data_IF_860654454684
#
_entry.id   IF_860654454684
#
_cell.length_a   1.000
_cell.length_b   1.000
_cell.length_c   1.000
_cell.angle_alpha   90.00
_cell.angle_beta   90.00
_cell.angle_gamma   90.00
#
_symmetry.space_group_name_H-M   'P 1'
#
loop_
_entity.id
_entity.type
_entity.pdbx_description
1 polymer ?
#
# COMPACT_ATOMS: atom_id res chain seq x y z
N UNK A 1 -18.69 17.31 -9.95
CA UNK A 1 -18.25 16.64 -10.13
C UNK A 1 -18.79 15.33 -9.46
N UNK A 2 -18.73 13.94 -9.53
CA UNK A 2 -19.59 13.35 -9.28
C UNK A 2 -18.53 13.13 -7.51
N UNK A 3 -18.92 12.84 -6.00
CA UNK A 3 -17.94 12.66 -5.17
C UNK A 3 -17.35 11.04 -5.06
N UNK A 4 -16.23 11.40 -4.69
CA UNK A 4 -14.99 10.50 -5.63
C UNK A 4 -15.75 9.07 -5.11
N UNK A 5 -15.53 7.85 -6.41
CA UNK A 5 -16.69 6.86 -6.24
C UNK A 5 -15.76 5.99 -5.02
N UNK A 6 -16.85 6.04 -3.84
CA UNK A 6 -16.80 4.81 -3.04
C UNK A 6 -17.45 3.98 -3.54
N UNK A 7 -16.90 3.69 -5.01
CA UNK A 7 -17.76 2.34 -5.92
C UNK A 7 -16.46 1.14 -5.10
N UNK A 8 -17.42 0.05 -4.38
CA UNK A 8 -16.69 -0.94 -4.49
C UNK A 8 -17.14 -2.11 -4.55
N UNK A 9 -18.19 -1.78 -5.88
CA UNK A 9 -18.44 -2.47 -6.95
C UNK A 9 -17.67 -2.75 -8.11
N UNK A 10 -16.64 -3.66 -7.87
CA UNK A 10 -16.07 -4.54 -9.04
C UNK A 10 -17.37 -5.11 -9.88
N UNK A 11 -16.67 -5.85 -10.73
CA UNK A 11 -17.21 -6.66 -12.04
C UNK A 11 -17.77 -7.73 -11.20
N UNK A 12 -19.24 -8.32 -11.23
CA UNK A 12 -19.56 -9.32 -11.02
C UNK A 12 -21.19 -9.59 -10.75
N UNK A 13 -21.47 -10.56 -10.55
CA UNK A 13 -22.79 -10.87 -9.70
C UNK A 13 -22.12 -10.94 -8.40
N UNK A 14 -23.55 -10.19 -7.18
CA UNK A 14 -23.22 -10.40 -5.64
C UNK A 14 -23.01 -11.72 -5.41
N UNK A 15 -22.56 -11.92 -4.16
CA UNK A 15 -22.12 -13.19 -3.75
C UNK A 15 -23.54 -13.98 -3.34
N UNK A 16 -23.67 -15.06 -3.83
CA UNK A 16 -24.64 -16.06 -3.96
C UNK A 16 -25.17 -16.58 -2.36
N UNK A 17 -25.95 -16.87 -1.73
CA UNK A 17 -26.23 -17.37 -0.26
C UNK A 17 -25.31 -18.64 0.11
N UNK A 18 -24.81 -19.21 -1.38
CA UNK A 18 -24.50 -20.35 -1.19
C UNK A 18 -23.07 -20.20 -1.01
N UNK A 19 -22.42 -19.37 -1.38
CA UNK A 19 -20.87 -18.88 -1.00
C UNK A 19 -20.79 -17.96 0.61
N UNK A 20 -21.65 -17.30 0.92
CA UNK A 20 -21.92 -16.78 2.07
C UNK A 20 -21.76 -17.95 3.37
N UNK A 21 -22.77 -18.62 2.95
CA UNK A 21 -22.78 -19.75 3.62
C UNK A 21 -21.37 -20.42 3.99
N UNK A 22 -20.72 -20.95 2.71
CA UNK A 22 -19.38 -21.54 2.93
C UNK A 22 -18.44 -20.56 3.41
N UNK A 23 -18.11 -19.21 3.08
CA UNK A 23 -17.44 -18.43 3.77
C UNK A 23 -17.32 -18.39 5.58
N UNK A 24 -18.61 -18.34 5.75
CA UNK A 24 -18.93 -18.24 7.38
C UNK A 24 -18.42 -19.80 7.90
N UNK A 25 -18.81 -20.60 7.36
CA UNK A 25 -18.32 -22.18 7.78
C UNK A 25 -16.48 -21.91 7.35
N UNK A 26 -16.03 -21.66 6.60
CA UNK A 26 -14.71 -21.21 6.52
C UNK A 26 -14.11 -20.57 7.86
N UNK A 27 -14.65 -19.39 8.01
CA UNK A 27 -14.52 -18.23 8.52
C UNK A 27 -14.24 -18.49 9.91
N UNK A 28 -15.06 -19.59 10.47
CA UNK A 28 -14.79 -20.39 11.62
C UNK A 28 -13.92 -21.53 12.02
N UNK A 29 -13.36 -22.10 11.35
CA UNK A 29 -12.88 -23.09 11.00
C UNK A 29 -11.31 -23.21 10.63
N UNK A 30 -11.05 -21.94 10.25
CA UNK A 30 -9.86 -21.59 9.40
C UNK A 30 -8.99 -20.28 10.23
N UNK A 31 -7.80 -20.76 10.46
CA UNK A 31 -6.96 -19.82 11.21
C UNK A 31 -6.25 -18.66 10.72
N UNK A 32 -6.43 -17.65 11.24
CA UNK A 32 -6.33 -16.17 10.59
C UNK A 32 -5.16 -15.42 11.25
N UNK A 33 -4.45 -16.22 12.38
CA UNK A 33 -3.74 -15.64 13.45
C UNK A 33 -2.34 -14.72 12.75
N UNK A 34 -2.33 -14.87 11.17
CA UNK A 34 -1.70 -13.76 10.22
C UNK A 34 -2.21 -12.15 10.63
N UNK A 35 -3.59 -11.86 10.49
CA UNK A 35 -4.44 -11.49 9.63
C UNK A 35 -4.83 -10.72 11.39
N UNK A 36 -5.02 -11.34 12.17
CA UNK A 36 -5.26 -10.77 13.55
C UNK A 36 -4.26 -10.00 14.70
N UNK A 37 -3.05 -9.89 13.66
CA UNK A 37 -2.15 -9.15 14.03
C UNK A 37 -2.41 -7.64 13.54
N UNK A 38 -3.05 -7.03 13.02
CA UNK A 38 -3.71 -5.71 12.21
C UNK A 38 -3.87 -4.97 13.47
N UNK A 39 -3.30 -4.06 14.31
CA UNK A 39 -3.54 -3.17 15.24
C UNK A 39 -3.85 -1.76 15.07
N UNK A 40 -3.55 -1.52 13.72
CA UNK A 40 -3.81 0.10 13.15
C UNK A 40 -4.76 0.11 12.39
N UNK A 41 -5.74 0.82 11.90
CA UNK A 41 -6.87 1.54 10.65
C UNK A 41 -6.22 2.79 10.66
N UNK A 42 -5.73 3.37 9.86
CA UNK A 42 -4.80 4.83 9.20
C UNK A 42 -6.01 4.86 8.09
N UNK A 43 -6.45 5.96 7.63
CA UNK A 43 -6.57 7.09 6.16
C UNK A 43 -5.54 7.93 6.19
N UNK A 44 -5.12 7.87 5.00
CA UNK A 44 -4.15 8.71 3.92
C UNK A 44 -4.63 9.25 2.61
N UNK A 45 -4.31 9.70 2.10
CA UNK A 45 -4.10 10.13 0.35
C UNK A 45 -3.04 10.04 -0.51
N UNK A 46 -2.83 9.57 -1.36
CA UNK A 46 -1.53 8.89 -1.98
C UNK A 46 -1.70 10.23 -3.66
N UNK A 47 -0.02 10.20 -3.95
CA UNK A 47 -0.19 11.03 -5.49
C UNK A 47 0.57 9.41 -5.88
N UNK A 48 0.21 9.17 -7.98
CA UNK A 48 0.78 8.47 -8.50
C UNK A 48 2.44 8.95 -8.39
N UNK A 49 3.36 8.66 -8.14
CA UNK A 49 4.69 8.65 -8.38
C UNK A 49 5.00 9.04 -10.04
N UNK A 50 4.05 8.26 -11.18
CA UNK A 50 4.49 9.25 -12.39
C UNK A 50 3.86 10.11 -12.83
N UNK A 51 2.31 10.52 -12.47
CA UNK A 51 1.40 11.24 -12.41
C UNK A 51 0.96 12.12 -11.18
N UNK A 52 1.99 12.86 -10.61
CA UNK A 52 1.62 13.62 -9.28
C UNK A 52 0.35 14.70 -9.80
N UNK A 53 -0.60 14.64 -10.71
CA UNK A 53 -1.98 15.35 -10.51
C UNK A 53 -3.23 14.61 -10.30
N UNK A 54 -3.01 13.04 -10.16
CA UNK A 54 -3.75 12.14 -9.91
C UNK A 54 -3.27 11.67 -8.72
N UNK A 55 -4.60 11.03 -7.64
CA UNK A 55 -4.41 11.21 -6.01
C UNK A 55 -5.79 9.93 -6.05
N UNK A 56 -5.57 9.71 -5.08
CA UNK A 56 -6.60 8.27 -3.94
C UNK A 56 -6.47 8.34 -2.87
N UNK A 57 -7.75 8.18 -1.92
CA UNK A 57 -7.69 8.14 -0.87
C UNK A 57 -7.73 6.73 -0.60
N UNK A 58 -6.44 6.09 0.72
CA UNK A 58 -6.65 4.37 0.97
C UNK A 58 -6.87 4.60 2.34
N UNK A 59 -7.43 3.25 2.74
CA UNK A 59 -6.88 3.40 4.18
C UNK A 59 -6.47 1.72 4.53
N UNK A 60 -5.84 2.05 5.26
CA UNK A 60 -4.34 1.38 5.70
C UNK A 60 -4.34 0.13 7.12
N UNK A 61 -4.54 -0.39 6.72
CA UNK A 61 -4.77 -1.70 8.02
C UNK A 61 -3.33 -2.29 8.31
N UNK A 62 -2.69 -1.97 9.28
CA UNK A 62 -1.26 -2.44 9.41
C UNK A 62 -0.99 -3.16 11.08
N UNK A 63 -0.04 -3.71 10.49
CA UNK A 63 0.36 -4.68 11.65
C UNK A 63 2.05 -4.09 12.02
N UNK A 64 2.68 -4.20 12.84
CA UNK A 64 4.22 -4.05 13.28
C UNK A 64 4.52 -5.24 13.49
N UNK A 65 5.73 -5.37 12.57
CA UNK A 65 6.57 -6.55 12.43
C UNK A 65 7.38 -6.56 13.60
N UNK A 66 7.85 -5.46 13.39
CA UNK A 66 8.76 -5.02 15.07
C UNK A 66 8.90 -3.96 15.20
N UNK A 67 9.87 -3.22 16.20
CA UNK A 67 9.55 -1.79 16.67
C UNK A 67 10.49 -0.68 15.41
N UNK A 68 10.74 -2.00 14.23
CA UNK A 68 10.99 -0.63 13.22
C UNK A 68 10.65 -0.89 11.89
N UNK A 69 9.74 -1.97 11.28
CA UNK A 69 8.94 -2.51 10.64
C UNK A 69 7.37 -2.28 10.80
N UNK A 70 6.63 -1.18 10.19
CA UNK A 70 5.11 -1.70 10.13
C UNK A 70 5.07 -2.13 8.71
N UNK A 71 3.84 -2.94 8.66
CA UNK A 71 3.14 -3.90 7.49
C UNK A 71 1.52 -3.04 7.38
N UNK A 72 1.10 -2.67 6.16
CA UNK A 72 -0.23 -2.46 5.83
C UNK A 72 -0.57 -3.12 4.53
N UNK A 73 -2.04 -3.48 4.89
CA UNK A 73 -2.76 -3.84 3.46
C UNK A 73 -4.08 -2.68 3.23
N UNK A 74 -4.00 -2.29 2.02
CA UNK A 74 -4.45 -1.32 1.54
C UNK A 74 -5.85 -1.43 1.00
N UNK A 75 -6.93 -0.41 1.16
CA UNK A 75 -7.97 -0.90 1.13
C UNK A 75 -8.92 0.67 0.42
N UNK A 76 -9.71 0.56 -0.54
CA UNK A 76 -9.95 1.70 -1.37
C UNK A 76 -11.29 2.60 -0.11
N UNK A 77 -11.66 1.35 0.47
CA UNK A 77 -13.04 1.63 1.49
C UNK A 77 -12.61 1.37 2.99
N UNK A 78 -13.16 1.95 4.08
CA UNK A 78 -13.20 1.21 5.22
C UNK A 78 -14.62 0.37 5.20
N UNK A 79 -15.30 0.38 4.53
CA UNK A 79 -16.29 -0.73 5.05
C UNK A 79 -16.91 -1.48 3.94
N UNK A 80 -17.76 -2.62 4.14
CA UNK A 80 -17.66 -4.28 3.41
C UNK A 80 -18.66 -3.84 2.54
N UNK A 81 -18.74 -4.44 1.10
CA UNK A 81 -17.61 -4.63 0.99
C UNK A 81 -16.16 -3.54 0.42
N UNK A 82 -15.06 -4.08 0.16
CA UNK A 82 -13.69 -3.11 -0.06
C UNK A 82 -12.96 -3.55 -0.90
N UNK A 83 -12.47 -2.94 -1.99
CA UNK A 83 -11.12 -3.38 -2.78
C UNK A 83 -10.05 -3.61 -1.99
N UNK A 84 -9.54 -4.32 -2.21
CA UNK A 84 -7.90 -4.74 -1.57
C UNK A 84 -6.88 -3.98 -3.20
N UNK A 85 -6.66 -2.59 -2.79
CA UNK A 85 -5.72 -2.07 -3.85
C UNK A 85 -4.57 -1.89 -3.44
N UNK A 86 -4.12 -2.84 -3.27
CA UNK A 86 -2.45 -3.20 -3.23
C UNK A 86 -2.40 -4.53 -2.33
N UNK A 87 -1.57 -5.64 -2.84
CA UNK A 87 -0.92 -6.62 -2.45
C UNK A 87 0.55 -6.69 -3.41
N UNK A 88 1.53 -6.61 -2.74
CA UNK A 88 3.01 -6.67 -3.74
C UNK A 88 3.24 -7.72 -4.38
N UNK A 89 4.16 -7.88 -5.55
CA UNK A 89 4.40 -8.82 -5.91
C UNK A 89 5.76 -9.72 -5.41
N UNK A 90 5.64 -11.34 -5.28
CA UNK A 90 7.13 -11.63 -5.02
C UNK A 90 8.08 -11.50 -6.01
N UNK A 91 9.18 -10.97 -5.63
CA UNK A 91 10.30 -9.93 -6.67
C UNK A 91 10.99 -11.78 -7.54
N UNK A 92 10.40 -12.32 -7.83
CA UNK A 92 11.41 -13.22 -8.37
C UNK A 92 11.44 -13.89 -10.02
N UNK A 93 10.74 -12.71 -10.42
CA UNK A 93 9.76 -12.87 -11.86
C UNK A 93 10.03 -11.83 -12.74
N UNK A 94 10.89 -11.05 -12.44
CA UNK A 94 11.40 -9.75 -13.78
C UNK A 94 12.83 -10.18 -14.25
N UNK A 95 12.43 -11.21 -14.87
CA UNK A 95 14.37 -11.66 -15.61
C UNK A 95 14.36 -10.61 -16.43
N UNK A 96 15.90 -10.12 -16.03
CA UNK A 96 17.22 -9.85 -17.09
C UNK A 96 16.81 -10.57 -18.21
N UNK A 97 16.11 -9.84 -19.51
CA UNK A 97 16.83 -10.08 -20.83
C UNK A 97 16.97 -8.49 -21.87
N UNK A 98 17.32 -7.80 -21.55
CA UNK A 98 17.89 -7.17 -22.88
C UNK A 98 19.60 -7.66 -22.80
N UNK A 99 19.94 -9.17 -23.00
CA UNK A 99 21.12 -9.43 -23.66
C UNK A 99 21.31 -9.84 -25.13
N UNK A 100 22.62 -9.59 -25.52
CA UNK A 100 22.90 -8.74 -27.05
C UNK A 100 21.84 -9.61 -28.27
N UNK A 101 21.65 -8.65 -29.35
CA UNK A 101 21.57 -8.79 -30.62
C UNK A 101 23.17 -8.95 -30.95
N UNK A 102 23.27 -10.75 -30.61
CA UNK A 102 24.53 -11.13 -31.97
C UNK A 102 23.77 -11.91 -32.83
N UNK A 103 24.27 -12.10 -34.36
CA UNK A 103 23.87 -12.95 -35.19
C UNK A 103 24.77 -13.42 -35.84
N UNK A 104 24.66 -14.62 -35.34
CA UNK A 104 25.03 -15.63 -36.05
C UNK A 104 24.33 -17.09 -36.74
N UNK A 105 25.11 -17.61 -37.48
CA UNK A 105 24.14 -17.95 -38.75
C UNK A 105 23.60 -19.88 -39.09
N UNK A 106 22.24 -19.64 -39.60
CA UNK A 106 22.01 -20.52 -40.44
C UNK A 106 22.49 -21.71 -40.34
N UNK A 107 22.46 -22.87 -39.92
CA UNK A 107 22.88 -24.82 -40.07
C UNK A 107 21.76 -25.28 -40.28
N UNK A 108 21.41 -26.45 -41.41
CA UNK A 108 20.62 -26.81 -41.35
C UNK A 108 20.04 -28.19 -41.28
N UNK A 109 19.03 -28.78 -41.02
CA UNK A 109 18.63 -30.06 -40.13
C UNK A 109 18.96 -31.56 -40.63
N UNK A 110 19.62 -32.38 -39.51
CA UNK A 110 20.02 -33.70 -40.13
C UNK A 110 19.01 -34.60 -39.23
N UNK A 111 17.73 -35.63 -39.26
CA UNK A 111 17.12 -36.43 -38.87
C UNK A 111 18.04 -37.64 -38.05
N UNK A 112 17.86 -38.29 -36.80
CA UNK A 112 18.39 -39.80 -36.77
C UNK A 112 17.61 -40.15 -35.19
N UNK A 113 16.56 -40.77 -35.55
CA UNK A 113 16.00 -42.05 -34.83
C UNK A 113 16.46 -42.41 -33.20
N UNK A 114 15.87 -42.02 -32.28
CA UNK A 114 15.41 -44.01 -31.95
C UNK A 114 15.31 -43.57 -30.09
N UNK A 115 13.99 -43.64 -29.77
CA UNK A 115 13.72 -44.31 -28.43
C UNK A 115 13.71 -44.78 -27.26
N UNK A 116 13.97 -44.04 -26.35
CA UNK A 116 14.27 -44.91 -25.04
C UNK A 116 13.54 -44.59 -23.99
N UNK A 117 13.12 -45.22 -23.64
CA UNK A 117 11.64 -45.15 -22.52
C UNK A 117 12.75 -45.66 -20.92
N UNK A 118 12.54 -44.41 -20.22
CA UNK A 118 13.54 -44.42 -19.03
C UNK A 118 12.12 -44.56 -18.09
N UNK A 119 12.20 -45.42 -16.97
CA UNK A 119 11.44 -45.46 -15.63
C UNK A 119 11.60 -44.28 -14.86
N UNK A 120 10.34 -43.50 -14.62
CA UNK A 120 10.41 -42.65 -13.70
C UNK A 120 10.66 -43.05 -12.63
N UNK A 121 11.19 -42.84 -11.58
CA UNK A 121 11.34 -42.76 -9.97
C UNK A 121 10.85 -42.05 -9.46
N UNK A 122 9.47 -41.56 -8.91
CA UNK A 122 8.88 -40.65 -8.56
C UNK A 122 9.70 -40.58 -6.88
N UNK A 123 10.55 -39.77 -7.12
CA UNK A 123 10.91 -38.79 -5.48
C UNK A 123 9.85 -38.08 -4.93
N UNK A 124 9.58 -38.49 -3.92
CA UNK A 124 8.64 -37.37 -3.16
C UNK A 124 9.14 -36.22 -2.80
N UNK A 125 9.77 -35.49 -3.62
CA UNK A 125 9.74 -33.87 -2.92
C UNK A 125 8.65 -33.59 -1.74
N UNK A 126 9.01 -33.38 -0.13
CA UNK A 126 8.33 -33.01 0.31
C UNK A 126 8.20 -31.79 0.26
N UNK A 127 8.03 -31.12 -0.80
CA UNK A 127 8.33 -29.24 -0.66
C UNK A 127 6.86 -28.94 0.25
N UNK A 128 7.35 -28.45 1.18
CA UNK A 128 6.76 -27.32 2.81
C UNK A 128 6.26 -26.57 1.79
N UNK A 129 4.68 -26.77 0.82
CA UNK A 129 4.13 -25.12 0.53
C UNK A 129 4.08 -24.46 1.81
N UNK A 130 5.09 -23.36 2.34
CA UNK A 130 4.86 -21.77 3.17
C UNK A 130 3.71 -21.50 2.22
N UNK A 131 3.12 -21.67 2.78
CA UNK A 131 1.72 -20.53 2.12
C UNK A 131 1.62 -19.18 2.20
N UNK A 132 2.44 -18.32 0.54
CA UNK A 132 2.66 -17.32 1.27
C UNK A 132 1.67 -16.52 1.48
N UNK A 133 2.09 -15.59 2.58
CA UNK A 133 1.47 -14.71 3.28
C UNK A 133 1.23 -13.72 2.11
N UNK A 134 0.13 -12.99 2.24
CA UNK A 134 -0.67 -11.44 1.38
C UNK A 134 0.78 -10.68 1.73
N UNK A 135 1.68 -10.30 0.61
CA UNK A 135 2.62 -9.37 0.97
C UNK A 135 1.87 -7.87 1.08
N UNK A 136 2.33 -7.50 2.23
CA UNK A 136 1.59 -6.11 2.65
C UNK A 136 2.14 -5.08 1.38
N UNK A 137 1.50 -3.93 1.23
CA UNK A 137 1.60 -2.82 0.00
C UNK A 137 2.06 -1.82 0.45
N UNK A 138 2.14 -0.91 2.37
CA UNK A 138 3.03 -0.32 2.42
C UNK A 138 3.80 -1.39 3.61
N UNK A 139 5.12 -0.69 3.53
CA UNK A 139 5.93 -1.08 4.78
C UNK A 139 6.18 0.49 4.79
N UNK A 140 6.62 0.81 6.36
CA UNK A 140 7.11 1.90 6.76
C UNK A 140 7.87 1.12 7.76
N UNK A 141 9.59 2.25 7.62
CA UNK A 141 10.44 2.27 8.40
C UNK A 141 11.31 3.01 8.96
N UNK A 142 12.22 3.07 10.18
CA UNK A 142 13.12 3.83 10.55
C UNK A 142 13.91 4.63 10.07
N UNK A 143 14.31 6.13 10.18
CA UNK A 143 15.46 6.81 9.79
C UNK A 143 16.45 5.62 9.43
N UNK A 144 16.90 5.11 10.90
CA UNK A 144 18.03 3.58 10.68
C UNK A 144 18.06 3.59 9.54
N UNK A 145 16.74 2.60 9.15
CA UNK A 145 16.91 1.57 8.26
C UNK A 145 16.87 2.40 7.09
N UNK A 146 16.17 3.73 6.85
CA UNK A 146 16.03 4.12 5.57
C UNK A 146 17.72 4.40 5.17
N UNK A 147 18.40 5.16 5.84
CA UNK A 147 19.85 5.44 5.52
C UNK A 147 20.21 4.43 5.50
N UNK A 148 20.29 3.56 5.58
CA UNK A 148 21.29 1.96 5.19
C UNK A 148 20.84 1.86 3.23
N UNK A 149 20.06 2.17 3.30
CA UNK A 149 19.50 1.82 1.21
C UNK A 149 20.20 2.59 0.55
N UNK A 150 20.25 1.95 -1.12
CA UNK A 150 21.12 2.46 -1.96
C UNK A 150 20.30 3.79 -2.50
N UNK A 151 20.68 5.01 -2.84
CA UNK A 151 20.00 6.29 -3.28
C UNK A 151 18.93 5.92 -4.08
N UNK A 152 18.97 4.58 -5.00
CA UNK A 152 17.81 4.37 -5.89
C UNK A 152 16.68 3.82 -5.47
N UNK A 153 17.59 2.93 -4.62
CA UNK A 153 15.87 2.54 -3.04
C UNK A 153 15.42 3.95 -2.56
N UNK A 154 16.08 4.52 -2.01
CA UNK A 154 15.71 5.69 -1.14
C UNK A 154 14.43 6.55 -2.32
N UNK A 155 14.29 6.58 -3.49
CA UNK A 155 13.55 7.46 -4.67
C UNK A 155 12.23 6.55 -4.49
N UNK A 156 12.31 5.43 -4.15
CA UNK A 156 11.05 5.19 -3.63
C UNK A 156 10.37 5.26 -2.65
N UNK A 157 10.73 5.74 -1.69
CA UNK A 157 9.96 5.89 -0.12
C UNK A 157 9.32 7.64 0.22
N UNK A 158 8.45 7.56 0.89
CA UNK A 158 8.13 9.41 1.15
C UNK A 158 8.12 9.36 2.38
N UNK A 159 8.13 10.65 3.02
CA UNK A 159 7.88 11.19 4.24
C UNK A 159 6.58 11.18 4.64
N UNK A 160 6.34 10.71 5.95
CA UNK A 160 4.64 10.95 6.15
C UNK A 160 4.62 12.80 7.25
N UNK A 161 5.26 13.21 6.98
CA UNK A 161 5.46 14.76 7.99
C UNK A 161 4.18 15.64 7.66
N UNK A 162 4.26 15.84 6.32
CA UNK A 162 3.07 16.72 5.65
C UNK A 162 1.71 16.05 6.32
N UNK A 163 1.61 14.64 5.68
CA UNK A 163 0.23 13.82 6.07
C UNK A 163 -0.25 14.21 7.40
N UNK A 164 0.95 13.78 8.72
CA UNK A 164 0.62 13.87 10.26
C UNK A 164 0.18 14.98 10.27
N UNK A 165 1.35 16.43 10.12
CA UNK A 165 0.85 17.55 10.05
C UNK A 165 -0.15 18.50 9.75
N UNK A 166 -0.72 18.25 8.56
CA UNK A 166 -1.82 18.81 7.81
C UNK A 166 -3.21 18.52 8.51
N UNK A 167 -2.99 17.15 8.83
CA UNK A 167 -4.47 16.58 9.99
C UNK A 167 -4.62 15.70 8.41
N UNK A 168 -4.37 16.06 7.44
CA UNK A 168 -4.73 14.90 6.49
C UNK A 168 -4.80 13.06 7.36
N UNK A 169 -3.39 12.77 7.82
CA UNK A 169 -3.45 11.39 7.88
C UNK A 169 -4.49 11.27 9.29
N UNK A 170 -5.14 10.56 9.68
CA UNK A 170 -6.50 10.22 10.83
C UNK A 170 -5.83 9.03 11.12
N UNK A 171 -6.11 8.37 11.97
CA UNK A 171 -6.87 7.10 13.19
C UNK A 171 -8.55 7.09 13.16
N UNK A 172 -8.87 6.48 12.20
CA UNK A 172 -10.39 6.83 12.15
C UNK A 172 -10.88 6.17 13.80
N UNK A 173 -11.76 7.30 14.55
CA UNK A 173 -12.42 6.90 15.63
C UNK A 173 -13.12 6.02 15.36
N UNK A 174 -13.05 4.87 16.61
CA UNK A 174 -13.83 4.01 17.04
C UNK A 174 -15.45 4.24 18.02
N UNK A 175 -16.81 3.97 17.83
CA UNK A 175 -17.83 5.05 18.23
C UNK A 175 -17.92 4.39 19.70
N UNK A 176 -17.17 3.28 20.58
CA UNK A 176 -17.24 3.32 21.78
C UNK A 176 -16.01 4.07 22.77
N UNK A 177 -15.21 5.05 22.19
CA UNK A 177 -14.24 5.69 22.83
C UNK A 177 -14.49 7.06 22.39
N UNK A 178 -14.14 8.10 24.00
CA UNK A 178 -14.49 9.57 23.85
C UNK A 178 -13.57 10.03 22.97
N UNK A 179 -14.11 11.13 22.09
CA UNK A 179 -13.12 11.77 21.77
C UNK A 179 -11.67 12.50 22.66
N UNK A 180 -11.92 13.11 23.33
CA UNK A 180 -10.34 13.48 24.26
C UNK A 180 -9.73 12.57 24.09
N UNK A 181 -10.27 10.88 24.52
CA UNK A 181 -9.36 10.06 24.88
C UNK A 181 -8.81 9.59 23.71
N UNK A 182 -9.53 9.53 22.51
CA UNK A 182 -9.12 9.26 21.38
C UNK A 182 -8.28 10.26 20.74
N UNK A 183 -8.38 11.85 21.13
CA UNK A 183 -7.57 12.50 20.02
C UNK A 183 -6.02 12.02 20.73
N UNK A 184 -6.03 12.23 22.37
CA UNK A 184 -4.76 11.22 23.23
C UNK A 184 -3.92 10.45 22.36
N UNK A 185 -4.79 8.97 22.04
CA UNK A 185 -4.25 7.73 21.45
C UNK A 185 -3.93 8.13 20.00
N UNK A 186 -4.52 8.81 19.15
CA UNK A 186 -4.00 9.23 17.81
C UNK A 186 -2.91 10.10 18.12
N UNK A 187 -2.83 11.22 18.49
CA UNK A 187 -1.39 12.15 18.23
C UNK A 187 -0.34 10.72 19.24
N UNK A 188 -0.15 10.17 20.23
CA UNK A 188 0.60 9.15 20.15
C UNK A 188 0.99 8.16 19.35
N UNK A 189 0.15 7.92 18.10
CA UNK A 189 0.40 7.03 17.15
C UNK A 189 0.96 8.25 16.15
N UNK A 190 0.65 9.11 15.78
CA UNK A 190 0.79 9.97 14.73
C UNK A 190 3.15 10.64 15.30
N UNK A 191 2.73 10.68 16.61
CA UNK A 191 4.26 10.52 17.48
C UNK A 191 5.53 9.63 16.77
N UNK A 192 4.86 9.02 16.30
CA UNK A 192 5.44 7.40 15.94
C UNK A 192 5.41 7.63 14.33
N UNK A 193 4.83 7.61 13.99
CA UNK A 193 4.71 7.55 12.40
C UNK A 193 5.03 8.74 11.75
N UNK A 194 4.92 9.96 12.06
CA UNK A 194 5.60 11.52 11.39
C UNK A 194 7.19 10.92 11.57
N UNK A 195 7.86 10.05 12.25
CA UNK A 195 9.38 9.42 12.27
C UNK A 195 9.78 8.54 11.19
N UNK A 196 8.68 7.90 10.27
CA UNK A 196 9.53 6.87 9.34
C UNK A 196 8.84 7.35 7.94
N UNK A 197 9.66 5.88 7.34
CA UNK A 197 9.52 6.53 5.82
C UNK A 197 8.60 5.26 4.73
N UNK A 198 7.98 5.74 4.26
CA UNK A 198 6.83 5.06 3.90
C UNK A 198 7.20 4.64 2.25
N UNK A 199 6.63 3.28 2.01
CA UNK A 199 7.16 2.68 0.28
C UNK A 199 5.71 1.97 -0.15
N UNK A 200 5.20 2.15 -0.93
CA UNK A 200 3.54 2.10 -1.16
C UNK A 200 3.52 1.36 -2.76
N UNK A 201 2.89 0.69 -2.49
CA UNK A 201 2.24 0.10 -3.94
C UNK A 201 0.43 0.01 -4.36
N UNK A 202 0.24 0.68 -5.00
CA UNK A 202 -0.98 -0.07 -6.07
C UNK A 202 -1.15 -0.68 -6.67
N UNK A 203 -2.21 -1.62 -6.66
CA UNK A 203 -2.32 -2.46 -7.91
C UNK A 203 -3.35 -2.33 -8.61
N UNK A 204 -4.49 -1.56 -7.89
CA UNK A 204 -5.99 -1.08 -8.05
C UNK A 204 -6.22 0.46 -8.61
N UNK A 205 -6.10 0.77 -9.67
CA UNK A 205 -6.37 2.05 -9.88
C UNK A 205 -7.75 2.61 -9.65
N UNK A 206 -8.22 2.86 -8.45
CA UNK A 206 -9.94 2.84 -8.58
C UNK A 206 -10.04 4.04 -8.68
N UNK A 207 -9.15 5.55 -8.89
CA UNK A 207 -9.68 6.70 -9.36
C UNK A 207 -9.97 6.35 -10.86
N UNK A 208 -9.56 5.63 -11.79
CA UNK A 208 -9.92 5.28 -13.04
C UNK A 208 -11.15 5.22 -13.23
N UNK A 209 -12.21 4.45 -12.44
CA UNK A 209 -13.37 3.80 -12.51
C UNK A 209 -12.99 2.56 -12.60
N UNK A 210 -12.00 2.08 -12.68
CA UNK A 210 -12.23 0.62 -13.30
C UNK A 210 -12.61 -0.51 -12.22
N UNK A 211 -13.41 -1.68 -13.15
CA UNK A 211 -14.10 -2.59 -12.40
C UNK A 211 -13.23 -3.85 -11.94
N UNK A 212 -12.24 -3.95 -12.80
CA UNK A 212 -11.10 -4.89 -12.02
C UNK A 212 -9.80 -4.36 -12.03
N UNK A 213 -8.69 -4.40 -11.47
CA UNK A 213 -7.56 -4.58 -10.75
C UNK A 213 -6.44 -4.45 -12.60
N UNK A 214 -6.84 -3.76 -13.43
CA UNK A 214 -5.97 -3.68 -14.58
C UNK A 214 -4.75 -2.81 -14.86
N UNK A 215 -3.85 -3.48 -15.08
CA UNK A 215 -2.54 -2.67 -15.09
C UNK A 215 -1.59 -3.11 -14.32
N UNK A 216 -0.41 -2.37 -14.30
CA UNK A 216 1.14 -2.53 -13.35
C UNK A 216 0.56 -2.20 -12.28
N UNK A 217 1.72 -2.58 -11.26
CA UNK A 217 1.70 -1.69 -10.11
C UNK A 217 2.30 -0.42 -10.23
N UNK A 218 1.63 0.64 -9.26
CA UNK A 218 1.80 1.99 -9.62
C UNK A 218 2.49 2.31 -8.33
N UNK A 219 3.69 3.07 -8.25
CA UNK A 219 4.31 3.56 -6.88
C UNK A 219 3.53 4.83 -5.99
N UNK A 220 3.22 4.89 -5.09
CA UNK A 220 2.83 5.91 -5.06
C UNK A 220 3.49 7.22 -3.88
N UNK A 221 3.68 8.13 -4.16
CA UNK A 221 4.43 9.70 -3.16
C UNK A 221 3.35 9.96 -2.21
N UNK A 222 3.73 10.27 -1.07
CA UNK A 222 2.71 11.16 0.14
C UNK A 222 3.10 12.48 -0.50
N UNK A 223 2.15 13.43 0.05
CA UNK A 223 2.13 15.14 -0.14
C UNK A 223 3.29 15.66 0.70
N UNK A 224 4.21 16.54 0.21
CA UNK A 224 5.08 17.31 1.14
C UNK A 224 4.79 18.70 1.51
N UNK A 225 3.76 19.41 0.80
CA UNK A 225 2.87 20.34 0.97
C UNK A 225 1.61 20.39 0.46
N UNK A 226 0.98 20.97 0.95
CA UNK A 226 -0.69 21.34 0.56
C UNK A 226 -0.72 22.00 -0.93
N UNK A 227 0.15 23.15 -1.83
CA UNK A 227 -0.05 23.25 -2.62
C UNK A 227 0.09 22.42 -4.24
N UNK A 228 0.65 21.02 -3.67
CA UNK A 228 0.75 20.01 -4.36
C UNK A 228 -0.77 18.97 -4.65
N UNK A 229 -1.77 19.57 -3.38
CA UNK A 229 -3.12 18.75 -3.34
C UNK A 229 -3.91 20.00 -3.35
N UNK A 230 -4.52 20.82 -4.69
CA UNK A 230 -5.26 21.83 -4.62
C UNK A 230 -6.55 21.48 -4.43
N UNK A 231 -7.03 20.58 -4.19
CA UNK A 231 -8.74 20.07 -3.79
C UNK A 231 -8.26 19.53 -2.50
N UNK A 232 -7.30 19.45 -1.92
CA UNK A 232 -6.78 19.65 -0.40
C UNK A 232 -8.27 19.65 0.85
N UNK A 233 -9.25 20.77 0.57
CA UNK A 233 -9.86 20.73 2.01
C UNK A 233 -11.27 20.43 1.56
N UNK A 234 -11.67 20.80 -0.04
CA UNK A 234 -12.28 19.76 -0.49
C UNK A 234 -12.82 18.17 0.23
N UNK A 235 -11.65 17.15 -0.86
CA UNK A 235 -11.68 16.05 -0.34
C UNK A 235 -11.61 15.52 1.10
N UNK A 236 -10.42 16.21 1.53
CA UNK A 236 -9.73 15.68 3.11
C UNK A 236 -11.67 16.69 4.06
N UNK A 237 -12.07 17.54 3.41
CA UNK A 237 -13.40 18.00 3.84
C UNK A 237 -14.37 16.40 4.31
N UNK A 238 -14.76 16.19 2.57
CA UNK A 238 -15.87 15.21 2.54
C UNK A 238 -15.19 14.06 3.45
N UNK A 239 -13.69 13.73 3.20
CA UNK A 239 -13.29 12.76 4.18
C UNK A 239 -13.55 12.40 5.62
N UNK A 240 -13.19 13.38 6.51
CA UNK A 240 -13.67 14.37 7.30
C UNK A 240 -15.26 14.05 7.80
N UNK A 241 -16.34 14.47 7.03
CA UNK A 241 -17.56 14.00 7.15
C UNK A 241 -17.81 12.75 7.21
N UNK A 242 -17.20 12.11 6.25
CA UNK A 242 -17.57 10.19 6.69
C UNK A 242 -17.40 9.65 7.77
N UNK A 243 -15.68 10.26 8.48
CA UNK A 243 -15.54 9.18 9.71
C UNK A 243 -15.52 10.27 10.91
N UNK A 244 -16.06 11.63 10.84
CA UNK A 244 -16.96 12.19 11.85
C UNK A 244 -15.37 13.08 12.28
N UNK A 245 -14.81 13.64 11.94
CA UNK A 245 -13.42 13.85 12.17
C UNK A 245 -13.15 15.77 11.51
N UNK A 246 -11.76 16.39 12.13
CA UNK A 246 -11.76 17.67 10.98
C UNK A 246 -10.31 18.03 11.18
N UNK A 247 -9.84 17.78 9.91
CA UNK A 247 -8.33 18.40 9.86
C UNK A 247 -7.89 19.38 10.05
N UNK A 248 -8.57 20.30 10.49
CA UNK A 248 -8.12 22.00 10.79
C UNK A 248 -7.54 21.30 12.19
N UNK A 249 -8.77 20.92 12.93
CA UNK A 249 -8.38 20.59 14.39
C UNK A 249 -7.05 19.65 14.85
N UNK A 250 -6.88 18.61 13.98
CA UNK A 250 -5.64 17.91 13.88
C UNK A 250 -4.21 18.76 13.80
N UNK A 251 -4.49 19.42 12.77
CA UNK A 251 -3.23 20.12 12.83
C UNK A 251 -2.79 21.43 13.36
N UNK A 252 -4.08 21.97 14.59
CA UNK A 252 -3.84 22.76 15.10
C UNK A 252 -2.86 22.28 16.23
N UNK A 253 -4.06 20.56 17.03
CA UNK A 253 -3.07 20.06 17.66
C UNK A 253 -1.63 19.28 17.49
N UNK A 254 -1.66 19.08 16.36
CA UNK A 254 -0.13 18.74 15.67
C UNK A 254 0.71 19.28 15.95
N UNK A 255 0.75 20.89 16.12
CA UNK A 255 1.97 21.83 16.13
C UNK A 255 2.67 21.28 16.71
N UNK A 256 2.65 20.79 18.01
CA UNK A 256 3.48 20.17 18.81
C UNK A 256 3.90 18.77 18.63
N UNK A 257 4.15 18.27 17.47
CA UNK A 257 4.96 17.15 17.54
C UNK A 257 6.45 17.39 16.60
N UNK A 258 6.88 16.56 17.19
CA UNK A 258 8.39 16.67 16.78
C UNK A 258 8.86 16.02 15.40
N UNK A 259 9.04 16.87 14.41
CA UNK A 259 9.47 16.92 13.04
C UNK A 259 10.86 16.04 12.95
N UNK A 260 11.10 15.13 12.56
CA UNK A 260 12.62 14.67 11.96
C UNK A 260 13.43 15.25 11.69
N UNK A 261 14.76 15.41 12.25
CA UNK A 261 15.75 16.31 12.04
C UNK A 261 15.94 16.57 10.48
N UNK A 262 16.44 14.99 9.85
CA UNK A 262 17.23 14.84 8.85
C UNK A 262 15.60 14.42 7.61
N UNK A 263 14.36 14.73 7.78
CA UNK A 263 13.34 14.38 6.52
C UNK A 263 13.96 14.45 5.48
N UNK A 264 14.87 15.84 5.44
CA UNK A 264 14.92 16.83 4.04
C UNK A 264 16.05 16.27 3.41
N UNK A 265 17.24 15.35 4.29
CA UNK A 265 18.39 14.74 3.77
C UNK A 265 18.53 13.68 2.93
N UNK A 266 17.63 13.05 2.94
CA UNK A 266 17.21 11.97 2.35
C UNK A 266 17.02 11.67 0.60
N UNK A 267 16.92 10.96 0.04
CA UNK A 267 16.45 10.66 -1.26
C UNK A 267 15.12 10.45 -1.62
N UNK A 268 14.21 10.70 -0.14
CA UNK A 268 12.78 10.54 -0.46
C UNK A 268 11.94 11.26 -0.93
N UNK A 269 10.40 11.10 -1.37
CA UNK A 269 9.92 12.05 -1.88
C UNK A 269 10.32 12.56 -3.72
N UNK A 270 10.70 11.74 -4.25
CA UNK A 270 12.08 12.57 -4.76
C UNK A 270 11.36 12.41 -6.44
N UNK A 271 9.92 12.20 -6.43
CA UNK A 271 8.92 12.33 -7.29
C UNK A 271 8.57 13.82 -7.54
N UNK A 272 8.44 14.43 -6.06
CA UNK A 272 8.13 15.67 -5.97
C UNK A 272 9.68 16.42 -6.53
N UNK A 273 10.63 16.10 -5.83
CA UNK A 273 11.68 16.77 -5.36
C UNK A 273 12.12 17.36 -7.49
N UNK A 274 11.95 15.93 -8.39
CA UNK A 274 12.72 15.79 -9.68
C UNK A 274 11.76 16.71 -10.49
N UNK A 275 10.50 16.78 -10.43
CA UNK A 275 9.53 18.10 -10.79
C UNK A 275 9.93 19.43 -10.25
N UNK A 276 10.92 19.76 -9.04
CA UNK A 276 10.44 21.08 -8.69
C UNK A 276 9.83 21.42 -8.25
N UNK A 277 9.34 20.34 -7.18
CA UNK A 277 7.50 20.92 -7.16
C UNK A 277 7.72 20.36 -5.15
N UNK A 278 8.82 19.75 -4.52
CA UNK A 278 9.08 19.20 -3.32
C UNK A 278 9.30 20.59 -2.39
#
# INVERSE_FOLDING_TARGET
>A
MDALPVTNKAAGEPESLRNKALETGAAAVQNFAPVERICAHLNAFHAYADDLSRKVEANHYCAHLNDEVRQCILYDSPTLPARIIGIGKDQTFFNFTKSHISKTKKKKPRRSTKTKFRSLKAHSHHTTLTTPSPLPTEYMITPRLFSTLTPSEQKLWHSHVFEVKSGMLIMPQPAAIPDAAWELAENREMEEVIQLYGKVYHLWQTDRGDKLPLGEPKLMMSFTKKEQFPEFEEMVGERDKRFGTSWERKKEVRKGIKVPENVSEGNSDWSWKEKGLA
#
